data_IF_497683283904
#
_entry.id   IF_497683283904
#
_cell.length_a   1.000
_cell.length_b   1.000
_cell.length_c   1.000
_cell.angle_alpha   90.00
_cell.angle_beta   90.00
_cell.angle_gamma   90.00
#
_symmetry.space_group_name_H-M   'P 1'
#
loop_
_entity.id
_entity.type
_entity.pdbx_description
1 polymer ?
#
# COMPACT_ATOMS: atom_id res chain seq x y z
N UNK A 1 -4.94 -30.77 1.01
CA UNK A 1 -3.87 -30.44 2.04
C UNK A 1 -2.80 -30.86 1.39
N UNK A 2 -1.42 -30.16 1.95
CA UNK A 2 0.33 -30.15 1.37
C UNK A 2 1.33 -29.92 2.77
N UNK A 3 1.66 -31.11 2.50
CA UNK A 3 3.11 -30.40 3.73
C UNK A 3 3.69 -29.47 3.74
N UNK A 4 4.11 -28.77 4.44
CA UNK A 4 5.23 -27.22 4.28
C UNK A 4 5.74 -27.52 5.30
N UNK A 5 7.32 -26.95 5.30
CA UNK A 5 8.49 -27.46 6.44
C UNK A 5 8.29 -25.94 6.80
N UNK A 6 8.70 -25.97 8.76
CA UNK A 6 9.13 -24.59 9.47
C UNK A 6 10.66 -24.89 9.31
N UNK A 7 11.09 -23.78 8.69
CA UNK A 7 12.64 -23.22 8.26
C UNK A 7 13.00 -23.24 10.09
N UNK A 8 14.33 -23.42 10.55
CA UNK A 8 15.23 -23.07 11.33
C UNK A 8 14.71 -21.74 11.98
N UNK A 9 14.67 -20.68 11.00
CA UNK A 9 14.26 -19.27 11.37
C UNK A 9 12.55 -19.03 11.43
N UNK A 10 11.42 -20.20 11.39
CA UNK A 10 10.45 -20.00 11.84
C UNK A 10 9.37 -19.51 10.04
N UNK A 11 10.09 -19.80 9.46
CA UNK A 11 9.46 -19.55 7.89
C UNK A 11 8.80 -20.67 7.37
N UNK A 12 8.01 -20.47 6.75
CA UNK A 12 6.97 -21.35 6.04
C UNK A 12 6.83 -21.09 4.71
N UNK A 13 7.20 -21.96 3.92
CA UNK A 13 7.28 -21.93 2.19
C UNK A 13 5.35 -21.81 2.26
N UNK A 14 4.55 -21.13 1.06
CA UNK A 14 2.90 -21.41 0.84
C UNK A 14 3.56 -22.26 -0.28
N UNK A 15 3.11 -23.49 -0.21
CA UNK A 15 2.84 -23.86 -1.80
C UNK A 15 2.03 -23.15 -2.76
N UNK A 16 3.12 -23.28 -3.69
CA UNK A 16 2.44 -22.43 -5.30
C UNK A 16 0.61 -22.54 -5.83
N UNK A 17 0.25 -23.49 -5.84
CA UNK A 17 -0.79 -24.21 -5.67
C UNK A 17 -2.06 -23.12 -4.89
N UNK A 18 -1.44 -23.12 -3.79
CA UNK A 18 -2.13 -22.41 -2.63
C UNK A 18 -1.98 -20.84 -3.42
N UNK A 19 -1.08 -19.88 -3.34
CA UNK A 19 -0.65 -18.88 -3.63
C UNK A 19 -1.72 -18.48 -4.89
N UNK A 20 -1.56 -19.29 -5.81
CA UNK A 20 -2.75 -19.13 -7.10
C UNK A 20 -3.86 -19.26 -6.83
N UNK A 21 -4.90 -20.33 -5.97
CA UNK A 21 -5.90 -20.52 -5.44
C UNK A 21 -6.01 -18.95 -4.80
N UNK A 22 -5.42 -18.58 -4.03
CA UNK A 22 -5.58 -16.85 -3.35
C UNK A 22 -5.34 -15.76 -4.29
N UNK A 23 -4.92 -16.26 -5.47
CA UNK A 23 -4.58 -15.42 -6.29
C UNK A 23 -3.33 -13.84 -5.86
N UNK A 24 -2.69 -15.01 -4.88
CA UNK A 24 -1.82 -13.61 -4.72
C UNK A 24 -0.06 -13.91 -5.55
N UNK A 25 0.35 -12.86 -5.92
CA UNK A 25 1.52 -12.44 -6.72
C UNK A 25 2.71 -12.05 -6.47
N UNK A 26 4.05 -11.95 -6.42
CA UNK A 26 4.86 -11.36 -6.25
C UNK A 26 5.28 -11.74 -4.34
N UNK A 27 5.88 -10.09 -4.25
CA UNK A 27 5.51 -9.77 -3.17
C UNK A 27 4.34 -9.60 -2.50
N UNK A 28 3.79 -10.37 -1.05
CA UNK A 28 2.59 -9.92 -0.72
C UNK A 28 3.19 -9.89 0.96
N UNK A 29 1.93 -9.09 1.66
CA UNK A 29 1.45 -9.48 3.18
C UNK A 29 0.39 -9.86 3.87
N UNK A 30 0.19 -10.70 5.02
CA UNK A 30 -0.42 -11.00 5.41
C UNK A 30 -0.55 -10.82 6.74
N UNK A 31 -2.33 -10.97 7.22
CA UNK A 31 -2.27 -10.47 8.44
C UNK A 31 -2.35 -12.61 9.00
N UNK A 32 -1.22 -12.25 9.97
CA UNK A 32 -1.33 -13.58 10.71
C UNK A 32 -2.25 -13.89 12.41
N UNK A 33 -3.06 -15.26 12.34
CA UNK A 33 -3.53 -15.01 13.44
C UNK A 33 -4.10 -16.75 13.90
N UNK A 34 -3.59 -16.64 15.15
CA UNK A 34 -3.89 -17.68 16.13
C UNK A 34 -5.80 -18.33 15.68
N UNK A 35 -6.23 -19.34 14.99
CA UNK A 35 -7.21 -20.06 15.10
C UNK A 35 -7.71 -20.74 16.36
N UNK A 36 -8.93 -20.64 16.94
CA UNK A 36 -9.88 -21.12 17.94
C UNK A 36 -9.02 -22.75 17.86
N UNK A 37 -9.12 -23.29 17.01
CA UNK A 37 -8.85 -24.67 16.64
C UNK A 37 -7.37 -24.94 16.84
N UNK A 38 -6.54 -24.16 16.64
CA UNK A 38 -4.66 -24.38 17.18
C UNK A 38 -4.24 -24.21 16.02
N UNK A 39 -4.35 -23.49 14.86
CA UNK A 39 -4.06 -23.30 13.35
C UNK A 39 -3.29 -21.63 13.22
N UNK A 40 -2.28 -21.73 12.34
CA UNK A 40 -2.72 -20.40 12.03
C UNK A 40 -3.16 -19.51 10.61
N UNK A 41 -4.11 -18.73 11.04
CA UNK A 41 -5.21 -18.21 9.80
C UNK A 41 -4.23 -17.21 8.83
N UNK A 42 -4.26 -17.43 7.98
CA UNK A 42 -3.64 -16.31 7.16
C UNK A 42 -3.91 -15.53 6.18
N UNK A 43 -4.09 -13.87 5.91
CA UNK A 43 -5.35 -13.43 4.98
C UNK A 43 -4.37 -12.40 4.66
N UNK A 44 -4.28 -12.90 2.95
CA UNK A 44 -3.38 -11.24 2.11
C UNK A 44 -4.13 -10.00 2.81
N UNK A 45 -3.36 -9.40 2.63
CA UNK A 45 -3.15 -7.68 3.10
C UNK A 45 -2.54 -6.96 2.31
N UNK A 46 -3.50 -5.79 1.72
CA UNK A 46 -2.88 -4.59 1.10
C UNK A 46 -2.33 -3.83 2.16
N UNK A 47 -1.12 -3.40 2.00
CA UNK A 47 -0.69 -2.27 2.65
C UNK A 47 0.13 -1.17 1.28
N UNK A 48 -1.14 -0.15 1.98
CA UNK A 48 -1.26 1.51 1.07
C UNK A 48 -0.28 2.53 2.10
N UNK A 49 0.22 3.26 1.03
CA UNK A 49 0.55 4.44 1.80
C UNK A 49 -0.57 5.24 1.94
N UNK A 50 -0.69 6.27 3.00
CA UNK A 50 -2.10 7.05 2.98
C UNK A 50 -1.33 8.67 3.06
N UNK A 51 -2.09 9.20 2.53
CA UNK A 51 -1.25 10.81 2.64
C UNK A 51 -2.65 11.63 3.53
N UNK A 52 -2.17 12.10 4.88
CA UNK A 52 -2.99 12.66 5.73
C UNK A 52 -2.76 13.99 5.33
N UNK A 53 -3.80 14.49 4.84
CA UNK A 53 -4.41 15.93 4.74
C UNK A 53 -4.43 16.74 5.88
N UNK A 54 -3.55 17.01 7.07
CA UNK A 54 -3.50 18.33 7.82
C UNK A 54 -3.59 19.71 7.29
N UNK A 55 -3.94 20.71 8.29
CA UNK A 55 -4.65 22.05 7.97
C UNK A 55 -3.17 22.62 7.46
N UNK A 56 -1.87 22.14 7.99
CA UNK A 56 -0.46 22.30 7.49
C UNK A 56 0.03 21.82 6.07
N UNK A 57 -0.56 20.49 6.02
CA UNK A 57 -0.17 20.14 4.37
C UNK A 57 -1.24 21.06 3.45
N UNK A 58 -2.48 21.19 3.87
CA UNK A 58 -3.46 22.07 2.67
C UNK A 58 -2.71 23.56 2.64
N UNK A 59 -2.20 23.93 3.73
CA UNK A 59 -1.40 25.65 3.68
C UNK A 59 -0.48 25.03 1.95
N UNK A 60 0.57 24.09 2.68
CA UNK A 60 1.68 23.87 1.87
C UNK A 60 1.40 23.50 0.30
N UNK A 61 -0.27 22.81 0.25
CA UNK A 61 -0.52 22.88 -0.95
C UNK A 61 -1.22 24.05 -2.05
N UNK A 62 -1.40 24.69 -1.52
CA UNK A 62 -1.98 25.68 -1.43
C UNK A 62 -1.28 26.86 -1.95
N UNK A 63 -0.16 26.92 -0.81
CA UNK A 63 1.33 27.91 -1.41
C UNK A 63 1.53 27.81 -2.59
N UNK A 64 1.99 26.22 -3.16
CA UNK A 64 2.31 25.39 -4.23
C UNK A 64 1.47 25.96 -5.42
N UNK A 65 0.42 26.19 -4.88
CA UNK A 65 -0.48 25.64 -6.11
C UNK A 65 -0.91 27.22 -6.59
N UNK A 66 0.02 28.13 -6.37
CA UNK A 66 -0.09 29.51 -6.56
C UNK A 66 0.58 30.19 -7.95
N UNK A 67 0.26 30.77 -8.61
CA UNK A 67 0.96 31.36 -10.06
C UNK A 67 1.71 32.30 -9.39
N UNK A 68 3.28 32.00 -10.26
CA UNK A 68 4.26 33.07 -9.87
C UNK A 68 3.78 34.30 -11.13
N UNK A 69 4.38 35.52 -10.56
CA UNK A 69 4.05 36.74 -11.09
C UNK A 69 4.55 36.82 -12.83
N UNK A 70 5.63 36.02 -13.77
CA UNK A 70 5.48 35.99 -14.37
C UNK A 70 4.53 34.83 -15.43
N UNK A 71 3.91 33.51 -14.54
CA UNK A 71 2.78 32.90 -15.09
C UNK A 71 1.68 34.45 -15.22
N UNK A 72 1.54 34.60 -14.10
CA UNK A 72 0.03 35.28 -13.61
C UNK A 72 0.51 36.70 -15.23
N UNK A 73 1.51 37.25 -15.48
CA UNK A 73 1.70 38.29 -16.53
C UNK A 73 1.37 37.62 -17.75
N UNK A 74 1.99 36.17 -18.17
CA UNK A 74 1.71 35.71 -19.46
C UNK A 74 0.52 34.93 -19.54
N UNK A 75 -0.71 34.85 -18.53
CA UNK A 75 -2.17 34.03 -18.39
C UNK A 75 -2.64 35.81 -18.70
N UNK A 76 -2.36 36.58 -18.14
CA UNK A 76 -3.03 37.99 -18.61
C UNK A 76 -2.82 38.57 -19.81
N UNK A 77 -1.91 38.36 -20.49
CA UNK A 77 -1.62 38.50 -21.88
C UNK A 77 -2.04 37.91 -22.72
N UNK A 78 -2.76 36.34 -23.16
CA UNK A 78 -3.68 35.27 -23.20
C UNK A 78 -4.83 36.07 -23.20
N UNK A 79 -5.35 36.52 -22.18
CA UNK A 79 -6.95 37.26 -22.16
C UNK A 79 -7.17 38.59 -22.53
N UNK A 80 -6.23 39.13 -23.73
CA UNK A 80 -6.76 39.99 -24.12
C UNK A 80 -6.96 39.54 -25.64
#
# INVERSE_FOLDING_TARGET
MELAKLSRKGQLSIPKRLLKALGVEGEAYFLVELAPEGGLLLRPAGVYPLEVYTEERLQELLAEDTLTEEERARLAALAR
#
